data_IF_192068757631
#
_entry.id   IF_192068757631
#
_cell.length_a   1.000
_cell.length_b   1.000
_cell.length_c   1.000
_cell.angle_alpha   90.00
_cell.angle_beta   90.00
_cell.angle_gamma   90.00
#
_symmetry.space_group_name_H-M   'P 1'
#
loop_
_entity.id
_entity.type
_entity.pdbx_description
1 polymer ?
#
# COMPACT_ATOMS: atom_id res chain seq x y z
N UNK A 1 12.25 -29.30 -0.93
CA UNK A 1 12.65 -28.73 0.55
C UNK A 1 14.13 -29.28 0.43
N UNK A 2 15.08 -28.38 0.60
CA UNK A 2 16.40 -29.24 1.26
C UNK A 2 16.71 -28.75 3.19
N UNK A 3 16.48 -29.97 3.02
CA UNK A 3 17.20 -30.16 5.04
C UNK A 3 18.94 -30.35 5.02
N UNK A 4 19.54 -29.11 5.23
CA UNK A 4 20.73 -29.08 5.60
C UNK A 4 21.40 -29.88 7.02
N UNK A 5 22.19 -30.65 6.95
CA UNK A 5 22.54 -31.49 8.34
C UNK A 5 23.83 -30.91 8.58
N UNK A 6 24.17 -31.24 9.80
CA UNK A 6 25.49 -31.34 10.16
C UNK A 6 26.03 -32.17 10.21
N UNK A 7 27.40 -32.00 10.11
CA UNK A 7 28.59 -33.28 9.84
C UNK A 7 28.45 -34.25 10.67
N UNK A 8 27.74 -34.37 11.91
CA UNK A 8 27.38 -35.36 12.44
C UNK A 8 26.56 -36.60 12.09
N UNK A 9 25.72 -36.04 10.86
CA UNK A 9 25.21 -37.20 9.86
C UNK A 9 26.03 -38.12 9.70
N UNK A 10 27.30 -38.08 9.40
CA UNK A 10 28.16 -39.09 9.00
C UNK A 10 28.90 -40.32 10.06
N UNK A 11 28.56 -39.65 11.05
CA UNK A 11 28.96 -40.74 12.48
C UNK A 11 27.77 -40.82 13.17
N UNK A 12 26.27 -41.08 12.54
CA UNK A 12 25.06 -41.12 13.16
C UNK A 12 25.05 -42.65 12.46
N UNK A 13 25.10 -43.72 13.32
CA UNK A 13 24.51 -45.25 13.61
C UNK A 13 23.43 -45.52 12.47
N UNK A 14 22.55 -44.66 12.30
CA UNK A 14 21.49 -44.43 11.56
C UNK A 14 21.54 -44.17 10.11
N UNK A 15 23.07 -44.13 9.63
CA UNK A 15 23.50 -43.85 8.26
C UNK A 15 24.79 -44.68 8.20
N UNK A 16 24.70 -45.14 6.48
CA UNK A 16 25.91 -45.88 6.30
C UNK A 16 26.18 -45.25 4.86
N UNK A 17 28.24 -44.90 4.91
CA UNK A 17 28.16 -44.13 3.48
C UNK A 17 28.09 -45.87 2.71
N UNK A 18 27.48 -44.76 1.29
CA UNK A 18 27.17 -45.89 0.20
C UNK A 18 28.78 -45.23 -0.16
N UNK A 19 29.47 -46.05 -1.05
CA UNK A 19 30.90 -46.09 -1.71
C UNK A 19 31.38 -44.75 -1.59
N UNK A 20 32.57 -44.25 -1.60
CA UNK A 20 32.78 -43.15 -2.38
C UNK A 20 33.05 -43.29 -3.54
N UNK A 21 32.41 -42.72 -4.87
CA UNK A 21 31.75 -42.50 -6.21
C UNK A 21 33.48 -41.42 -6.91
N UNK A 22 33.97 -42.81 -7.19
CA UNK A 22 35.24 -42.11 -7.96
C UNK A 22 35.08 -41.05 -8.53
N UNK A 23 35.24 -39.53 -8.50
CA UNK A 23 34.92 -38.29 -9.28
C UNK A 23 32.77 -38.08 -8.36
N UNK A 24 32.69 -38.47 -7.75
CA UNK A 24 31.07 -37.93 -7.21
C UNK A 24 31.21 -37.80 -5.71
N UNK A 25 30.42 -36.67 -5.64
CA UNK A 25 29.37 -36.62 -4.31
C UNK A 25 29.66 -37.47 -3.14
N UNK A 26 30.40 -37.17 -1.79
CA UNK A 26 29.71 -38.37 -0.64
C UNK A 26 28.47 -38.68 -0.68
N UNK A 27 28.11 -39.93 -0.50
CA UNK A 27 26.47 -40.02 -0.11
C UNK A 27 26.21 -40.59 1.09
N UNK A 28 25.47 -40.91 2.19
CA UNK A 28 24.87 -41.72 3.31
C UNK A 28 23.64 -42.17 2.57
N UNK A 29 23.27 -43.39 2.84
CA UNK A 29 22.04 -44.05 3.42
C UNK A 29 21.54 -44.31 4.26
N UNK A 30 20.29 -44.13 4.43
CA UNK A 30 19.88 -44.40 5.81
C UNK A 30 19.48 -45.69 5.82
N UNK A 31 20.04 -46.24 7.14
CA UNK A 31 19.57 -47.45 7.33
C UNK A 31 18.45 -48.06 7.69
N UNK A 32 17.74 -48.84 6.91
CA UNK A 32 16.27 -49.41 6.78
C UNK A 32 15.10 -48.25 6.21
N UNK A 33 15.51 -47.08 5.81
CA UNK A 33 14.86 -46.23 5.13
C UNK A 33 14.92 -46.12 3.47
N UNK A 34 14.85 -44.90 3.66
CA UNK A 34 15.15 -44.02 1.75
C UNK A 34 15.91 -42.61 2.29
N UNK A 35 16.01 -42.25 2.96
CA UNK A 35 16.70 -41.08 2.70
C UNK A 35 18.36 -40.94 2.20
N UNK A 36 18.43 -40.14 1.54
CA UNK A 36 20.02 -40.26 0.94
C UNK A 36 20.69 -39.00 1.01
N UNK A 37 21.23 -38.38 2.32
CA UNK A 37 21.56 -37.43 2.15
C UNK A 37 23.04 -37.27 1.29
N UNK A 38 23.22 -36.33 1.08
CA UNK A 38 24.58 -36.15 0.18
C UNK A 38 25.26 -34.91 0.13
N UNK A 39 26.84 -34.86 0.24
CA UNK A 39 27.39 -34.10 0.70
C UNK A 39 27.98 -33.01 -0.36
N UNK A 40 27.14 -31.84 -0.83
CA UNK A 40 27.48 -30.96 -1.58
C UNK A 40 28.68 -29.34 -1.15
N UNK A 41 28.91 -28.70 -2.17
CA UNK A 41 29.45 -27.34 -1.69
C UNK A 41 29.36 -27.38 -0.48
N UNK A 42 30.62 -28.50 0.41
CA UNK A 42 31.19 -28.37 1.86
C UNK A 42 29.42 -28.36 2.60
N UNK A 43 28.51 -29.04 2.20
CA UNK A 43 27.37 -28.99 3.42
C UNK A 43 26.53 -30.61 3.41
N UNK A 44 26.08 -31.02 4.11
CA UNK A 44 25.44 -32.44 4.17
C UNK A 44 24.59 -31.70 3.51
N UNK A 45 22.86 -32.32 2.68
CA UNK A 45 21.90 -32.30 2.68
C UNK A 45 21.22 -33.57 2.43
N UNK A 46 19.86 -32.95 2.58
CA UNK A 46 19.12 -34.28 1.61
C UNK A 46 17.57 -33.54 1.16
N UNK A 47 16.77 -33.82 -0.09
CA UNK A 47 15.78 -33.58 -0.47
C UNK A 47 14.71 -34.23 -0.05
N UNK A 48 13.89 -33.23 0.53
CA UNK A 48 12.76 -33.79 0.76
C UNK A 48 11.62 -32.94 0.52
N UNK A 49 10.35 -33.61 0.04
CA UNK A 49 9.24 -33.16 -0.68
C UNK A 49 8.72 -32.28 0.08
N UNK A 50 8.05 -31.19 -0.84
CA UNK A 50 7.57 -29.74 0.02
C UNK A 50 5.82 -30.13 0.95
N UNK A 51 5.25 -31.41 0.56
CA UNK A 51 4.46 -31.82 1.51
C UNK A 51 4.45 -32.44 2.50
N UNK A 52 5.88 -32.57 2.80
CA UNK A 52 5.69 -33.24 4.11
C UNK A 52 5.22 -32.87 5.30
N UNK A 53 4.64 -33.66 6.66
CA UNK A 53 4.36 -32.61 7.61
C UNK A 53 5.40 -32.61 8.33
N UNK A 54 6.18 -32.97 8.47
CA UNK A 54 7.27 -33.50 9.47
C UNK A 54 8.28 -33.74 9.54
N UNK A 55 10.09 -32.89 9.80
CA UNK A 55 11.31 -33.88 9.75
C UNK A 55 11.28 -35.12 9.98
N UNK A 56 11.53 -36.24 9.24
CA UNK A 56 11.73 -37.33 9.58
C UNK A 56 12.69 -37.39 11.06
N UNK A 57 12.56 -38.32 12.12
CA UNK A 57 12.87 -38.26 13.50
C UNK A 57 14.39 -38.63 13.67
N UNK A 58 14.66 -39.43 12.54
CA UNK A 58 16.03 -40.17 12.49
C UNK A 58 17.03 -38.52 11.86
N UNK A 59 16.48 -37.53 11.44
CA UNK A 59 17.03 -36.05 11.41
C UNK A 59 17.35 -34.97 12.47
N UNK A 60 16.16 -35.59 13.07
CA UNK A 60 15.89 -34.30 14.16
C UNK A 60 17.20 -34.17 15.36
N UNK A 61 18.28 -34.76 15.10
CA UNK A 61 19.59 -34.41 16.18
C UNK A 61 20.51 -33.44 15.16
N UNK A 62 20.41 -33.40 14.18
CA UNK A 62 21.60 -33.37 12.54
C UNK A 62 21.11 -32.64 12.18
N UNK A 63 19.58 -32.02 12.17
CA UNK A 63 19.41 -30.63 11.16
C UNK A 63 19.96 -29.23 11.73
N UNK A 64 20.65 -29.03 10.44
CA UNK A 64 21.43 -26.98 10.96
C UNK A 64 20.48 -26.09 10.78
N UNK A 65 19.99 -26.40 9.40
CA UNK A 65 19.15 -25.53 8.53
C UNK A 65 17.34 -26.26 7.72
N UNK A 66 16.80 -25.35 7.75
CA UNK A 66 15.68 -26.51 6.22
C UNK A 66 15.45 -25.05 5.43
N UNK A 67 15.64 -25.15 4.13
CA UNK A 67 15.48 -23.82 3.15
C UNK A 67 14.57 -24.42 2.00
N UNK A 68 13.93 -23.52 2.35
CA UNK A 68 12.58 -24.03 1.29
C UNK A 68 12.49 -22.69 -0.20
N UNK A 69 12.12 -22.84 -0.89
CA UNK A 69 11.83 -22.33 -2.53
C UNK A 69 10.67 -22.45 -3.13
N UNK A 70 10.10 -21.09 -3.33
CA UNK A 70 8.52 -21.29 -3.85
C UNK A 70 8.54 -19.61 -4.90
N UNK A 71 7.57 -19.78 -5.77
CA UNK A 71 6.93 -18.69 -6.21
C UNK A 71 6.10 -18.49 -6.27
N UNK A 72 5.35 -17.23 -6.14
CA UNK A 72 3.95 -17.02 -5.67
C UNK A 72 3.66 -15.87 -6.50
N UNK A 73 2.38 -15.73 -6.64
CA UNK A 73 2.19 -14.50 -7.89
C UNK A 73 1.99 -13.27 -7.17
N UNK A 74 2.48 -12.32 -7.71
CA UNK A 74 2.40 -11.06 -6.74
C UNK A 74 1.30 -10.20 -6.60
N UNK A 75 1.74 -9.34 -5.89
CA UNK A 75 -0.02 -8.72 -4.83
C UNK A 75 0.57 -7.65 -4.38
N UNK A 76 -0.27 -6.55 -4.36
CA UNK A 76 0.05 -5.40 -3.74
C UNK A 76 -0.10 -5.20 -2.27
N UNK A 77 -0.45 -6.35 -1.84
CA UNK A 77 -0.39 -6.52 -0.29
C UNK A 77 1.04 -7.11 0.08
N UNK A 78 2.22 -7.27 -0.50
CA UNK A 78 3.18 -8.20 -0.30
C UNK A 78 4.51 -7.18 -0.83
N UNK A 79 5.62 -6.98 -0.10
CA UNK A 79 6.79 -6.10 -0.23
C UNK A 79 7.91 -7.25 -0.57
N UNK A 80 9.10 -6.86 -1.86
CA UNK A 80 10.21 -7.84 -1.77
C UNK A 80 10.95 -7.15 -0.36
N UNK A 81 11.98 -8.02 -0.20
CA UNK A 81 12.75 -7.73 1.47
C UNK A 81 12.45 -8.66 2.01
N UNK A 82 13.19 -8.86 3.49
CA UNK A 82 13.41 -9.66 4.42
C UNK A 82 12.04 -9.29 5.07
N UNK A 83 11.38 -10.79 5.87
CA UNK A 83 10.32 -10.87 6.46
C UNK A 83 11.82 -12.23 7.69
N UNK A 84 10.96 -11.83 8.63
CA UNK A 84 11.77 -12.29 9.91
C UNK A 84 10.20 -12.90 10.75
N UNK A 85 10.52 -14.08 11.08
CA UNK A 85 9.36 -14.57 11.97
C UNK A 85 10.68 -15.75 13.12
N UNK A 86 10.11 -15.86 14.34
CA UNK A 86 11.14 -16.78 15.27
C UNK A 86 12.49 -16.83 14.81
N UNK A 87 12.62 -18.21 14.70
CA UNK A 87 14.26 -18.54 13.85
C UNK A 87 14.42 -18.50 12.30
N UNK A 88 13.30 -18.63 11.76
CA UNK A 88 12.49 -18.24 10.09
C UNK A 88 13.15 -16.78 9.55
N UNK A 89 13.98 -16.92 8.64
CA UNK A 89 13.82 -16.08 7.71
C UNK A 89 13.53 -16.25 6.06
N UNK A 90 13.09 -15.17 5.66
CA UNK A 90 12.55 -14.93 4.25
C UNK A 90 13.07 -14.03 3.92
N UNK A 91 13.67 -14.00 2.19
CA UNK A 91 13.83 -13.18 1.14
C UNK A 91 13.07 -13.38 0.24
N UNK A 92 12.41 -12.11 0.01
CA UNK A 92 11.18 -12.21 -1.09
C UNK A 92 12.27 -10.82 -2.47
N UNK A 93 12.57 -11.57 -3.68
CA UNK A 93 12.74 -10.84 -4.84
C UNK A 93 11.94 -11.09 -5.42
N UNK A 94 12.33 -10.02 -6.96
CA UNK A 94 11.05 -10.55 -7.85
C UNK A 94 11.52 -11.86 -8.72
N UNK A 95 10.91 -12.57 -9.32
CA UNK A 95 11.44 -13.71 -10.22
C UNK A 95 11.00 -13.51 -11.75
N UNK A 96 11.99 -14.36 -12.50
CA UNK A 96 11.64 -14.19 -14.12
C UNK A 96 10.53 -14.14 -14.24
N UNK A 97 10.00 -13.04 -15.28
CA UNK A 97 8.59 -12.89 -15.38
C UNK A 97 8.51 -14.29 -16.90
N UNK A 98 7.45 -14.76 -16.47
CA UNK A 98 7.06 -15.74 -17.64
C UNK A 98 5.88 -14.95 -18.39
N UNK A 99 5.36 -15.54 -19.66
CA UNK A 99 4.35 -15.14 -20.19
C UNK A 99 3.14 -15.43 -19.59
N UNK A 100 2.83 -16.72 -19.02
CA UNK A 100 2.02 -16.69 -18.48
C UNK A 100 1.46 -15.92 -16.71
N UNK A 101 2.61 -15.95 -15.96
CA UNK A 101 2.40 -15.41 -15.22
C UNK A 101 3.67 -13.93 -14.64
N UNK A 102 2.70 -12.71 -15.54
CA UNK A 102 4.00 -11.17 -16.02
C UNK A 102 4.46 -11.07 -14.40
N UNK A 103 4.37 -11.49 -13.31
CA UNK A 103 4.91 -11.08 -12.19
C UNK A 103 5.09 -11.85 -10.97
N UNK A 104 5.83 -12.34 -10.76
CA UNK A 104 5.90 -13.56 -9.73
C UNK A 104 6.73 -13.16 -9.04
N UNK A 105 6.73 -13.19 -7.61
CA UNK A 105 7.53 -13.60 -6.22
C UNK A 105 8.37 -14.59 -6.00
N UNK A 106 10.27 -14.74 -5.92
CA UNK A 106 10.30 -15.79 -5.70
C UNK A 106 10.88 -15.41 -3.99
N UNK A 107 9.95 -16.78 -3.28
CA UNK A 107 10.61 -16.34 -1.99
C UNK A 107 11.32 -17.76 -1.30
N UNK A 108 11.93 -16.83 -0.97
CA UNK A 108 13.37 -18.13 -0.02
C UNK A 108 13.82 -17.71 1.33
N UNK A 109 12.74 -19.28 1.74
CA UNK A 109 13.00 -19.05 3.56
C UNK A 109 13.98 -20.22 4.32
N UNK A 110 14.69 -19.90 4.73
CA UNK A 110 15.32 -19.95 5.66
C UNK A 110 14.95 -20.45 6.80
N UNK A 111 15.77 -21.85 7.62
CA UNK A 111 14.87 -21.91 9.48
C UNK A 111 15.44 -23.14 10.15
N UNK A 112 15.68 -23.35 11.39
CA UNK A 112 15.45 -24.69 12.37
C UNK A 112 14.21 -25.24 11.87
N UNK A 113 13.12 -24.36 12.74
CA UNK A 113 11.77 -24.85 13.16
C UNK A 113 11.13 -24.79 12.00
N UNK A 114 10.49 -26.09 11.13
CA UNK A 114 9.73 -26.48 10.32
C UNK A 114 8.19 -25.69 10.41
N UNK A 115 8.00 -25.80 11.69
CA UNK A 115 6.54 -24.89 12.20
C UNK A 115 6.71 -23.31 11.84
N UNK A 116 7.78 -22.59 12.50
CA UNK A 116 7.81 -21.24 11.79
C UNK A 116 8.42 -20.71 10.78
N UNK A 117 9.19 -21.65 9.64
CA UNK A 117 9.20 -21.91 7.84
C UNK A 117 7.48 -21.97 7.58
N UNK A 118 6.81 -22.45 7.73
CA UNK A 118 5.12 -22.54 7.41
C UNK A 118 4.30 -21.59 8.22
N UNK A 119 4.55 -21.09 9.35
CA UNK A 119 3.71 -20.20 9.69
C UNK A 119 4.93 -18.68 9.28
N UNK A 120 5.61 -18.76 8.68
CA UNK A 120 6.14 -17.22 7.97
C UNK A 120 5.93 -17.48 6.48
N UNK A 121 5.96 -18.10 6.11
CA UNK A 121 5.08 -18.46 4.53
C UNK A 121 3.91 -18.20 4.59
N UNK A 122 2.89 -19.06 4.97
CA UNK A 122 1.74 -18.59 5.00
C UNK A 122 1.17 -16.42 5.74
N UNK A 123 1.70 -16.43 6.72
CA UNK A 123 1.58 -14.97 6.81
C UNK A 123 1.88 -13.71 5.19
N UNK A 124 3.39 -14.17 4.85
CA UNK A 124 3.60 -13.66 3.90
C UNK A 124 2.46 -14.10 2.75
N UNK A 125 2.50 -15.00 2.05
CA UNK A 125 1.28 -15.76 1.55
C UNK A 125 -0.16 -15.19 1.40
N UNK A 126 -0.30 -14.48 2.85
CA UNK A 126 -1.48 -13.99 3.01
C UNK A 126 -1.56 -12.46 3.23
N UNK A 127 0.21 -11.98 2.48
CA UNK A 127 -0.12 -10.30 3.22
C UNK A 127 -0.24 -9.65 4.33
N UNK A 128 -0.22 -10.47 5.86
CA UNK A 128 -0.62 -10.17 7.02
C UNK A 128 0.58 -9.68 7.69
N UNK A 129 1.89 -9.79 7.49
CA UNK A 129 3.12 -9.23 7.57
C UNK A 129 3.56 -8.24 6.53
N UNK A 130 4.70 -7.46 7.11
CA UNK A 130 5.30 -6.39 6.42
C UNK A 130 6.99 -6.98 6.08
N UNK A 131 7.85 -7.06 5.41
CA UNK A 131 9.19 -6.87 5.91
C UNK A 131 9.82 -6.06 6.84
N UNK A 132 10.45 -6.46 7.55
CA UNK A 132 11.48 -6.39 8.18
C UNK A 132 12.40 -4.82 7.53
N UNK A 133 12.84 -5.52 6.41
CA UNK A 133 13.65 -4.78 5.44
C UNK A 133 13.24 -4.55 4.18
N UNK A 134 12.52 -3.19 4.06
CA UNK A 134 11.54 -2.98 2.04
C UNK A 134 12.84 -2.87 1.27
N UNK A 135 12.36 -3.73 0.50
CA UNK A 135 13.89 -3.41 -1.05
C UNK A 135 12.56 -2.18 -2.02
N UNK A 136 11.69 -1.92 -1.47
CA UNK A 136 10.77 -1.06 -2.27
C UNK A 136 10.76 0.29 -1.73
N UNK A 137 11.34 0.63 -0.57
CA UNK A 137 11.25 1.89 0.19
C UNK A 137 11.27 2.54 1.38
N UNK A 138 11.76 3.18 2.03
CA UNK A 138 11.89 3.47 3.77
C UNK A 138 10.33 3.21 4.07
N UNK A 139 9.89 2.34 5.13
CA UNK A 139 9.24 2.27 5.94
C UNK A 139 8.99 2.90 6.99
N UNK A 140 7.68 3.28 7.56
CA UNK A 140 6.92 4.07 8.76
C UNK A 140 7.16 3.31 9.88
N UNK A 141 8.03 2.48 10.10
CA UNK A 141 7.88 1.11 10.97
C UNK A 141 6.60 1.04 11.48
N UNK A 142 5.17 1.30 11.44
CA UNK A 142 3.75 1.06 11.08
C UNK A 142 3.89 -0.26 10.71
N UNK A 143 2.82 -1.57 11.28
CA UNK A 143 2.31 -2.48 10.96
C UNK A 143 1.43 -2.30 9.53
N UNK A 144 0.72 -3.32 8.97
CA UNK A 144 -0.16 -3.03 7.82
C UNK A 144 -1.55 -3.03 8.58
N UNK A 145 -1.57 -3.56 9.92
CA UNK A 145 -3.16 -2.85 9.82
C UNK A 145 -3.36 -1.40 10.52
N UNK A 146 -2.19 -0.92 11.42
CA UNK A 146 -1.93 0.26 11.84
C UNK A 146 -2.27 1.20 10.31
N UNK A 147 -1.59 0.90 9.46
CA UNK A 147 -1.46 1.38 7.73
C UNK A 147 -3.22 1.56 7.63
N UNK A 148 -4.03 0.46 7.73
CA UNK A 148 -4.95 0.46 7.17
C UNK A 148 -5.83 1.26 7.87
N UNK A 149 -5.54 1.16 9.56
CA UNK A 149 -6.31 1.92 10.54
C UNK A 149 -5.90 3.27 10.30
N UNK A 150 -4.51 3.57 10.14
CA UNK A 150 -4.22 5.80 9.41
C UNK A 150 -4.91 5.85 8.74
N UNK A 151 -4.85 5.13 7.02
CA UNK A 151 -5.69 5.64 6.12
C UNK A 151 -7.44 5.99 6.15
N UNK A 152 -8.17 4.61 7.14
CA UNK A 152 -9.60 5.33 7.53
C UNK A 152 -9.42 6.46 7.67
N UNK A 153 -8.88 6.67 8.97
CA UNK A 153 -8.92 8.03 10.04
C UNK A 153 -8.60 9.08 8.75
N UNK A 154 -7.59 8.94 7.92
CA UNK A 154 -7.24 10.50 6.96
C UNK A 154 -8.61 10.61 5.98
N UNK A 155 -8.84 9.04 5.73
CA UNK A 155 -9.97 9.68 4.95
C UNK A 155 -11.26 9.97 5.17
N UNK A 156 -11.88 9.84 6.46
CA UNK A 156 -12.57 10.32 7.54
C UNK A 156 -12.29 11.54 7.53
N UNK A 157 -11.27 12.20 8.45
CA UNK A 157 -11.04 13.27 8.49
C UNK A 157 -10.76 14.35 6.75
N UNK A 158 -10.76 14.09 5.85
CA UNK A 158 -10.46 14.36 4.78
C UNK A 158 -12.09 14.47 3.90
N UNK A 159 -13.30 13.66 4.28
CA UNK A 159 -14.44 13.78 3.94
C UNK A 159 -14.87 14.71 4.99
N UNK A 160 -14.82 15.02 6.12
CA UNK A 160 -15.19 16.12 7.16
C UNK A 160 -14.76 17.43 6.76
N UNK A 161 -13.34 17.66 6.31
CA UNK A 161 -12.87 18.83 6.05
C UNK A 161 -13.52 19.36 4.56
N UNK A 162 -13.63 18.08 3.51
CA UNK A 162 -14.67 18.38 2.47
C UNK A 162 -16.31 19.20 2.70
N UNK A 163 -16.71 18.18 3.58
CA UNK A 163 -18.25 18.39 3.83
C UNK A 163 -18.18 20.02 4.62
N UNK A 164 -17.09 20.66 5.57
CA UNK A 164 -17.12 21.71 5.90
C UNK A 164 -16.45 22.93 4.92
N UNK A 165 -16.03 22.43 4.40
CA UNK A 165 -15.84 23.66 3.19
C UNK A 165 -16.67 23.65 1.85
N UNK A 166 -17.44 22.50 1.95
CA UNK A 166 -18.71 22.99 1.48
C UNK A 166 -19.95 23.72 1.49
N UNK A 167 -20.09 23.58 3.27
CA UNK A 167 -21.01 24.06 3.58
C UNK A 167 -20.25 25.78 3.93
N UNK A 168 -19.46 26.02 3.73
CA UNK A 168 -18.86 27.45 4.10
C UNK A 168 -19.33 28.35 2.65
N UNK A 169 -18.75 27.04 1.51
CA UNK A 169 -18.96 27.59 0.08
C UNK A 169 -20.82 28.16 -0.07
N UNK A 170 -21.40 27.51 0.49
CA UNK A 170 -22.86 27.90 0.54
C UNK A 170 -23.11 28.56 1.00
N UNK A 171 -23.12 28.89 2.47
CA UNK A 171 -22.92 30.05 3.51
C UNK A 171 -22.51 31.58 2.66
N UNK A 172 -21.14 31.40 1.97
CA UNK A 172 -20.95 32.16 1.20
C UNK A 172 -21.88 32.85 0.41
N UNK A 173 -21.97 31.63 -0.94
CA UNK A 173 -22.94 31.91 -1.90
C UNK A 173 -24.46 32.73 -1.60
N UNK A 174 -25.05 32.00 -0.24
CA UNK A 174 -26.04 33.01 -0.04
C UNK A 174 -26.11 34.42 0.56
N UNK A 175 -24.59 34.96 1.24
CA UNK A 175 -24.36 36.12 1.87
C UNK A 175 -24.48 36.83 0.47
N UNK A 176 -23.21 36.52 -0.55
CA UNK A 176 -23.35 37.30 -1.73
C UNK A 176 -24.80 37.57 -2.43
N UNK A 177 -25.36 36.24 -3.17
CA UNK A 177 -26.72 36.57 -3.15
C UNK A 177 -27.39 37.98 -2.72
N UNK A 178 -27.49 37.69 -1.16
CA UNK A 178 -28.35 38.52 -0.33
C UNK A 178 -28.24 40.07 -0.76
N UNK A 179 -26.16 40.54 -0.86
CA UNK A 179 -26.16 41.75 -1.00
C UNK A 179 -26.27 41.72 -2.82
N UNK A 180 -26.37 41.07 -3.32
CA UNK A 180 -26.74 41.36 -4.62
C UNK A 180 -28.27 42.08 -4.69
N UNK A 181 -28.77 41.40 -4.07
CA UNK A 181 -30.56 41.44 -4.00
C UNK A 181 -30.78 42.78 -3.37
N UNK A 182 -30.08 43.47 -2.21
CA UNK A 182 -30.20 44.29 -1.51
C UNK A 182 -29.30 45.62 -2.75
N UNK A 183 -28.27 44.92 -3.20
CA UNK A 183 -28.06 46.50 -4.19
C UNK A 183 -29.30 46.58 -5.66
N UNK A 184 -29.81 45.45 -6.23
CA UNK A 184 -30.90 45.68 -7.27
C UNK A 184 -32.22 46.67 -6.30
N UNK A 185 -32.22 46.17 -5.04
CA UNK A 185 -33.20 47.03 -4.27
C UNK A 185 -32.60 48.38 -4.82
N UNK A 186 -31.68 49.12 -3.96
CA UNK A 186 -31.10 50.32 -3.92
C UNK A 186 -31.11 50.58 -5.23
N UNK A 187 -30.74 49.80 -6.25
CA UNK A 187 -30.66 50.94 -7.81
C UNK A 187 -31.98 50.76 -8.06
N UNK A 188 -33.09 50.05 -8.33
CA UNK A 188 -34.28 50.12 -8.83
C UNK A 188 -35.27 51.73 -7.59
N UNK A 189 -34.82 51.98 -6.67
CA UNK A 189 -35.15 53.08 -5.88
C UNK A 189 -34.16 54.15 -6.47
N UNK A 190 -33.34 54.19 -6.79
CA UNK A 190 -32.36 55.68 -7.33
C UNK A 190 -33.10 55.83 -9.07
N UNK A 191 -33.16 54.66 -9.61
CA UNK A 191 -33.72 54.62 -11.03
C UNK A 191 -35.08 55.28 -10.54
N UNK A 192 -36.23 55.13 -9.86
CA UNK A 192 -37.14 55.31 -9.90
C UNK A 192 -37.44 57.01 -10.05
N UNK A 193 -37.92 57.48 -11.17
CA UNK A 193 -38.15 58.67 -11.05
C UNK A 193 -38.99 59.76 -10.18
N UNK A 194 -39.93 59.35 -9.57
CA UNK A 194 -41.25 59.49 -8.65
C UNK A 194 -40.58 59.73 -7.34
N UNK A 195 -39.73 59.19 -6.96
CA UNK A 195 -39.22 59.22 -5.52
C UNK A 195 -38.02 59.85 -5.29
N UNK A 196 -37.84 61.26 -6.25
CA UNK A 196 -36.57 62.03 -6.17
C UNK A 196 -36.49 63.30 -6.12
N UNK A 197 -36.78 63.97 -5.21
CA UNK A 197 -37.07 65.90 -5.14
C UNK A 197 -35.78 66.21 -5.86
N UNK A 198 -35.75 67.25 -6.89
CA UNK A 198 -34.35 67.57 -7.39
C UNK A 198 -33.75 68.42 -6.51
N UNK A 199 -34.00 68.78 -5.52
CA UNK A 199 -33.02 69.68 -4.36
C UNK A 199 -31.73 69.30 -3.74
N UNK A 200 -31.72 67.81 -3.76
CA UNK A 200 -30.67 67.62 -3.06
C UNK A 200 -29.66 66.58 -3.65
N UNK A 201 -29.70 67.07 -5.40
CA UNK A 201 -28.76 66.40 -6.08
C UNK A 201 -28.23 67.41 -7.10
N UNK A 202 -27.46 68.32 -6.75
CA UNK A 202 -27.23 69.73 -7.70
C UNK A 202 -25.53 68.89 -8.71
N UNK A 203 -25.10 68.02 -8.23
CA UNK A 203 -23.32 67.63 -8.68
C UNK A 203 -22.84 66.47 -9.34
N UNK A 204 -24.18 65.79 -10.03
CA UNK A 204 -23.83 64.37 -10.19
C UNK A 204 -24.68 64.55 -11.94
N UNK A 205 -24.37 64.13 -12.74
CA UNK A 205 -25.01 63.87 -14.00
C UNK A 205 -25.73 62.60 -14.23
N UNK A 206 -26.89 62.77 -14.08
CA UNK A 206 -27.49 61.62 -13.52
C UNK A 206 -27.23 60.15 -14.11
N UNK A 207 -27.73 60.82 -15.69
CA UNK A 207 -27.32 59.77 -16.80
C UNK A 207 -26.32 58.86 -16.95
N UNK A 208 -25.14 59.45 -16.27
CA UNK A 208 -24.06 58.96 -15.80
C UNK A 208 -24.03 58.04 -14.49
N UNK A 209 -24.41 58.26 -13.47
CA UNK A 209 -24.75 57.69 -12.53
C UNK A 209 -25.60 56.25 -12.65
N UNK A 210 -26.61 56.83 -13.41
CA UNK A 210 -27.46 55.49 -13.90
C UNK A 210 -26.49 54.60 -15.25
N UNK A 211 -25.71 54.78 -15.81
CA UNK A 211 -25.09 54.10 -16.79
C UNK A 211 -23.75 53.32 -15.81
N UNK A 212 -22.94 53.99 -15.11
CA UNK A 212 -22.27 53.42 -13.95
C UNK A 212 -23.14 52.28 -12.84
N UNK A 213 -24.20 52.72 -12.23
CA UNK A 213 -24.63 51.37 -11.92
C UNK A 213 -25.68 50.36 -12.51
N UNK A 214 -26.10 50.79 -13.98
CA UNK A 214 -26.75 49.85 -14.97
C UNK A 214 -24.74 49.37 -15.56
N UNK A 215 -23.90 49.11 -15.06
CA UNK A 215 -22.61 48.28 -15.44
C UNK A 215 -22.34 47.64 -14.15
N UNK A 216 -22.57 48.09 -12.72
CA UNK A 216 -22.57 47.31 -12.20
C UNK A 216 -23.62 46.25 -12.14
N UNK A 217 -24.49 46.55 -12.00
CA UNK A 217 -25.48 45.73 -12.50
C UNK A 217 -25.27 44.19 -13.07
N UNK A 218 -24.75 44.45 -14.64
CA UNK A 218 -24.47 43.48 -15.43
C UNK A 218 -23.39 43.05 -15.57
N UNK A 219 -22.06 43.90 -14.63
CA UNK A 219 -20.89 43.21 -13.75
C UNK A 219 -21.70 41.59 -12.98
N UNK A 220 -22.84 42.30 -12.09
CA UNK A 220 -22.94 41.29 -10.76
C UNK A 220 -24.19 40.39 -11.88
N UNK A 221 -24.44 40.53 -12.97
CA UNK A 221 -25.32 39.28 -13.81
C UNK A 221 -24.34 38.20 -14.51
N UNK A 222 -23.38 38.88 -14.43
CA UNK A 222 -22.99 37.59 -14.86
C UNK A 222 -22.02 36.73 -14.32
N UNK A 223 -22.33 35.14 -14.92
CA UNK A 223 -22.17 33.83 -14.12
C UNK A 223 -20.12 34.33 -14.09
N UNK A 224 -19.81 34.62 -12.88
CA UNK A 224 -18.14 34.12 -13.07
C UNK A 224 -17.91 32.78 -12.38
N UNK A 225 -17.14 32.26 -13.58
CA UNK A 225 -16.96 30.94 -12.64
C UNK A 225 -15.30 31.41 -12.01
N UNK A 226 -15.10 30.84 -10.25
CA UNK A 226 -14.47 30.44 -9.97
C UNK A 226 -13.81 29.17 -9.63
N UNK A 227 -12.82 28.95 -10.40
CA UNK A 227 -11.43 27.70 -10.18
C UNK A 227 -11.09 27.75 -8.80
N UNK A 228 -10.88 27.01 -8.01
CA UNK A 228 -10.17 26.62 -7.00
C UNK A 228 -10.01 25.17 -6.61
N UNK A 229 -8.48 24.75 -6.99
CA UNK A 229 -8.32 23.78 -7.19
C UNK A 229 -9.04 23.17 -8.07
N UNK A 230 -9.36 21.56 -7.58
CA UNK A 230 -10.14 20.67 -8.91
C UNK A 230 -11.19 21.42 -8.76
N UNK A 231 -11.88 22.25 -8.10
CA UNK A 231 -13.53 22.39 -8.18
C UNK A 231 -13.93 23.39 -8.80
N UNK A 232 -14.99 23.54 -9.94
CA UNK A 232 -15.42 25.06 -10.25
C UNK A 232 -16.42 25.34 -9.67
N UNK A 233 -16.10 26.30 -8.69
CA UNK A 233 -17.68 27.08 -8.41
C UNK A 233 -17.82 28.28 -9.19
N UNK A 234 -19.56 27.44 -9.62
CA UNK A 234 -20.30 28.60 -10.75
C UNK A 234 -21.00 28.97 -9.83
N UNK A 235 -21.10 30.60 -9.50
CA UNK A 235 -22.09 31.28 -8.52
C UNK A 235 -23.79 31.46 -9.41
N UNK A 236 -24.67 30.81 -9.23
CA UNK A 236 -25.68 31.27 -9.51
C UNK A 236 -26.28 32.69 -8.89
N UNK A 237 -26.81 33.18 -9.99
CA UNK A 237 -28.07 34.57 -10.14
C UNK A 237 -28.26 34.83 -8.91
#
# INVERSE_FOLDING_TARGET
MYVYLTDEVAKNRRFTTKYPAVGGEDELAEVGGNLRPSHRDGRWRVYLPNDINEIPEVLDQVVDEISFKEGIPYSPSRETGIYLHKDARAEITFGVASKDLPRMLMVHIAGKDLKNIRELFHQIRVGSIRPEESYEGEQSGKSRKELEAELARLKGENEDASQKYTRATEHFKDRVSFVCRQFRVIVSLLTDSSCFSPRWWPWCNKKLMVAELETVLRLCDKETEYTVGATTVVLPR
#
